data_IF_363986546421
#
_entry.id   IF_363986546421
#
_cell.length_a   1.000
_cell.length_b   1.000
_cell.length_c   1.000
_cell.angle_alpha   90.00
_cell.angle_beta   90.00
_cell.angle_gamma   90.00
#
_symmetry.space_group_name_H-M   'P 1'
#
loop_
_entity.id
_entity.type
_entity.pdbx_description
1 polymer ?
#
# COMPACT_ATOMS: atom_id res chain seq x y z
N UNK A 1 14.52 11.10 21.28
CA UNK A 1 14.12 10.12 21.02
C UNK A 1 12.38 9.78 21.24
N UNK A 2 12.10 10.52 20.15
CA UNK A 2 10.22 10.90 20.15
C UNK A 2 9.83 10.54 18.66
N UNK A 3 10.33 9.87 18.07
CA UNK A 3 9.81 10.16 16.38
C UNK A 3 8.81 9.11 16.00
N UNK A 4 9.46 7.63 16.78
CA UNK A 4 9.32 6.15 16.99
C UNK A 4 7.22 6.44 17.23
N UNK A 5 6.92 7.03 17.88
CA UNK A 5 5.64 7.17 18.52
C UNK A 5 4.99 8.26 17.87
N UNK A 6 5.42 8.90 16.57
CA UNK A 6 4.40 10.10 16.01
C UNK A 6 3.75 9.05 15.04
N UNK A 7 2.35 8.90 14.84
CA UNK A 7 1.27 8.12 14.11
C UNK A 7 1.51 9.01 13.02
N UNK A 8 1.81 10.07 12.35
CA UNK A 8 2.00 10.08 11.26
C UNK A 8 3.37 9.96 10.57
N UNK A 9 4.27 10.11 11.26
CA UNK A 9 5.46 9.58 10.96
C UNK A 9 5.76 7.78 10.45
N UNK A 10 4.69 7.16 11.26
CA UNK A 10 4.91 5.81 11.66
C UNK A 10 3.99 5.56 10.30
N UNK A 11 2.64 5.77 9.55
CA UNK A 11 1.97 5.65 8.53
C UNK A 11 2.64 5.90 7.33
N UNK A 12 3.23 6.88 7.12
CA UNK A 12 3.99 7.81 6.10
C UNK A 12 5.32 6.18 5.73
N UNK A 13 5.94 5.58 6.92
CA UNK A 13 6.89 4.78 6.83
C UNK A 13 6.59 3.55 6.44
N UNK A 14 5.11 2.85 6.98
CA UNK A 14 4.52 1.97 6.55
C UNK A 14 4.08 2.11 4.94
N UNK A 15 3.42 2.77 4.78
CA UNK A 15 3.28 3.37 3.13
C UNK A 15 4.04 3.26 2.57
N UNK A 16 5.28 3.59 2.41
CA UNK A 16 6.75 3.15 1.81
C UNK A 16 7.46 1.77 2.16
N UNK A 17 7.06 1.58 2.52
CA UNK A 17 7.45 -0.08 2.96
C UNK A 17 6.16 -0.91 2.20
N UNK A 18 5.18 -0.86 2.65
CA UNK A 18 3.63 -1.43 1.81
C UNK A 18 3.93 -1.62 0.22
N UNK A 19 4.27 -0.33 -0.35
CA UNK A 19 4.24 0.23 -1.56
C UNK A 19 5.46 -0.70 -1.96
N UNK A 20 6.64 -0.51 -1.19
CA UNK A 20 8.23 -1.35 -1.71
C UNK A 20 8.04 -2.84 -2.03
N UNK A 21 7.17 -3.30 -1.08
CA UNK A 21 7.08 -4.76 -0.97
C UNK A 21 6.08 -5.60 -2.13
N UNK A 22 5.22 -4.59 -2.09
CA UNK A 22 4.51 -4.96 -3.56
C UNK A 22 5.15 -4.87 -4.75
N UNK A 23 6.32 -4.18 -5.31
CA UNK A 23 6.60 -3.74 -6.38
C UNK A 23 7.75 -5.01 -6.58
N UNK A 24 8.28 -5.05 -5.58
CA UNK A 24 9.56 -6.44 -4.72
C UNK A 24 8.67 -8.29 -5.13
N UNK A 25 7.35 -7.82 -4.83
CA UNK A 25 6.78 -9.42 -5.14
C UNK A 25 6.21 -9.18 -6.01
N UNK A 26 6.09 -8.29 -6.71
CA UNK A 26 5.18 -8.09 -8.13
C UNK A 26 5.97 -8.52 -9.22
N UNK A 27 7.50 -8.65 -9.48
CA UNK A 27 8.50 -8.73 -10.07
C UNK A 27 8.85 -9.66 -10.23
N UNK A 28 9.19 -10.81 -8.70
CA UNK A 28 9.17 -12.22 -8.48
C UNK A 28 7.87 -12.48 -8.62
N UNK A 29 6.66 -12.33 -9.34
CA UNK A 29 5.43 -12.97 -9.26
C UNK A 29 5.37 -13.06 -11.09
N UNK A 30 5.85 -12.33 -11.66
CA UNK A 30 5.63 -12.06 -13.30
C UNK A 30 7.38 -12.88 -13.78
N UNK A 31 7.99 -12.03 -13.41
CA UNK A 31 9.21 -13.07 -13.97
C UNK A 31 9.71 -14.53 -13.16
N UNK A 32 9.22 -14.91 -12.44
CA UNK A 32 9.47 -16.16 -11.75
C UNK A 32 8.59 -17.51 -11.53
N UNK A 33 7.42 -16.42 -12.28
CA UNK A 33 6.13 -17.10 -11.34
C UNK A 33 5.96 -17.55 -9.93
N UNK A 34 6.12 -16.45 -9.18
CA UNK A 34 6.06 -16.79 -7.65
C UNK A 34 4.77 -16.97 -7.22
N UNK A 35 4.24 -16.96 -5.88
CA UNK A 35 3.57 -16.97 -5.61
C UNK A 35 2.24 -15.79 -5.67
N UNK A 36 1.72 -15.80 -5.89
CA UNK A 36 0.07 -14.87 -6.25
C UNK A 36 -0.44 -14.14 -5.01
N UNK A 37 -0.57 -15.04 -4.28
CA UNK A 37 -1.03 -14.97 -2.70
C UNK A 37 -0.07 -13.74 -1.94
N UNK A 38 1.19 -13.32 -1.83
CA UNK A 38 1.82 -12.79 -1.78
C UNK A 38 1.48 -11.51 -1.90
N UNK A 39 1.24 -11.43 -3.62
CA UNK A 39 0.88 -9.82 -4.01
C UNK A 39 -0.72 -9.59 -3.12
N UNK A 40 -1.40 -10.69 -3.18
CA UNK A 40 -2.74 -9.85 -2.54
C UNK A 40 -2.44 -9.77 -1.23
N UNK A 41 -2.07 -10.33 -0.12
CA UNK A 41 -1.26 -9.46 1.19
C UNK A 41 -0.75 -8.37 0.97
N UNK A 42 -0.35 -8.34 0.33
CA UNK A 42 0.36 -6.58 0.02
C UNK A 42 -0.58 -5.91 -0.40
N UNK A 43 -1.49 -6.19 -1.20
CA UNK A 43 -2.47 -5.20 -1.94
C UNK A 43 -3.50 -4.99 -0.48
N UNK A 44 -3.87 -6.13 0.48
CA UNK A 44 -4.52 -6.32 1.65
C UNK A 44 -3.83 -5.51 2.53
N UNK A 45 -2.51 -5.59 2.98
CA UNK A 45 -1.43 -4.28 3.55
C UNK A 45 -1.98 -2.53 3.28
N UNK A 46 -1.87 -2.33 1.95
CA UNK A 46 -2.03 -1.19 1.36
C UNK A 46 -3.02 -0.57 1.87
N UNK A 47 -4.25 -1.23 1.51
CA UNK A 47 -5.74 -1.12 1.67
C UNK A 47 -5.70 -0.82 3.20
N UNK A 48 -5.71 -1.71 4.21
CA UNK A 48 -5.30 -1.42 5.55
C UNK A 48 -5.25 -0.13 6.17
N UNK A 49 -4.04 0.61 5.59
CA UNK A 49 -2.88 1.29 5.48
C UNK A 49 -3.91 3.10 5.24
N UNK A 50 -4.68 2.59 4.21
CA UNK A 50 -5.27 3.08 3.44
C UNK A 50 -6.39 3.87 4.47
N UNK A 51 -7.31 2.89 4.97
CA UNK A 51 -8.37 3.08 5.85
C UNK A 51 -8.07 3.69 6.93
N UNK A 52 -6.66 2.93 7.24
CA UNK A 52 -5.71 3.79 8.75
C UNK A 52 -5.67 4.97 8.44
N UNK A 53 -5.24 6.17 7.48
CA UNK A 53 -4.91 7.00 7.43
C UNK A 53 -6.76 8.15 7.81
N UNK A 54 -7.44 7.45 6.56
CA UNK A 54 -8.42 8.12 6.71
C UNK A 54 -9.32 8.34 8.00
N UNK A 55 -9.31 6.98 8.85
CA UNK A 55 -9.28 7.15 10.20
C UNK A 55 -9.00 7.95 11.24
N UNK A 56 -7.29 8.22 11.09
CA UNK A 56 -6.73 8.90 11.48
C UNK A 56 -6.96 10.68 11.58
N UNK A 57 -7.40 10.80 10.15
CA UNK A 57 -7.64 12.40 9.56
C UNK A 57 -6.09 12.48 8.82
N UNK A 58 -5.38 11.33 8.65
CA UNK A 58 -4.13 11.68 7.51
C UNK A 58 -4.37 11.60 6.03
N UNK A 59 -4.85 12.63 5.98
CA UNK A 59 -5.41 13.01 4.38
C UNK A 59 -3.93 12.73 3.56
N UNK A 60 -3.08 13.75 3.57
CA UNK A 60 -1.94 13.43 2.96
C UNK A 60 -1.67 12.45 1.92
N UNK A 61 -0.84 10.97 3.23
CA UNK A 61 -1.47 9.17 3.25
C UNK A 61 -2.09 8.82 2.57
N UNK A 62 -3.16 8.95 2.97
CA UNK A 62 -5.02 8.42 2.20
C UNK A 62 -4.67 8.40 0.71
N UNK A 63 -4.64 10.27 0.54
CA UNK A 63 -4.46 10.32 -1.26
C UNK A 63 -3.39 9.95 -1.53
N UNK A 64 -2.18 9.82 -1.43
CA UNK A 64 -1.11 9.34 -2.18
C UNK A 64 -1.37 7.42 -2.06
N UNK A 65 -2.39 7.15 -1.17
CA UNK A 65 -2.45 5.64 -1.46
C UNK A 65 -3.40 5.55 -2.37
N UNK A 66 -4.33 6.37 -2.41
CA UNK A 66 -6.00 6.03 -3.00
C UNK A 66 -5.71 7.18 -4.40
N UNK A 67 -4.15 7.76 -4.63
CA UNK A 67 -3.68 7.95 -6.12
C UNK A 67 -2.72 6.78 -6.85
N UNK A 68 -1.93 6.34 -5.60
CA UNK A 68 -1.44 5.09 -6.63
C UNK A 68 -2.34 3.98 -6.77
N UNK A 69 -2.86 3.41 -6.15
CA UNK A 69 -4.02 2.30 -6.31
C UNK A 69 -4.86 2.33 -7.77
N UNK A 70 -5.35 3.76 -7.92
CA UNK A 70 -6.09 4.04 -9.09
C UNK A 70 -4.73 3.60 -10.15
N UNK A 71 -3.69 4.24 -10.55
CA UNK A 71 -2.80 4.22 -10.89
C UNK A 71 -2.10 2.97 -11.26
N UNK A 72 -2.32 1.96 -10.10
CA UNK A 72 -1.75 0.59 -10.46
C UNK A 72 -3.06 -0.61 -10.46
N UNK A 73 -3.87 0.00 -10.79
CA UNK A 73 -5.32 -0.57 -11.02
C UNK A 73 -5.37 -2.13 -12.39
N UNK A 74 -4.61 -1.51 -13.56
CA UNK A 74 -4.35 -2.63 -14.28
C UNK A 74 -3.48 -3.69 -14.00
N UNK A 75 -2.44 -3.60 -13.41
CA UNK A 75 -1.49 -4.48 -12.68
C UNK A 75 -1.98 -5.38 -11.45
N UNK A 76 -2.84 -4.70 -10.89
CA UNK A 76 -3.42 -5.87 -10.02
C UNK A 76 -4.90 -6.26 -9.77
N UNK A 77 -5.37 -5.73 -11.26
CA UNK A 77 -6.90 -6.63 -11.46
C UNK A 77 -7.43 -6.46 -10.26
N UNK A 78 -7.82 -5.36 -9.52
CA UNK A 78 -9.15 -5.10 -7.96
C UNK A 78 -9.82 -3.77 -8.48
N UNK A 79 -9.69 -3.40 -9.62
CA UNK A 79 -10.63 -2.02 -10.14
C UNK A 79 -9.83 -1.28 -9.27
N UNK A 80 -10.35 0.38 -10.00
CA UNK A 80 -10.38 1.68 -9.85
C UNK A 80 -10.18 1.82 -7.93
N UNK A 81 -11.08 1.50 -7.65
CA UNK A 81 -11.76 1.85 -6.03
C UNK A 81 -11.29 1.57 -4.71
N UNK A 82 -10.51 2.24 -4.18
CA UNK A 82 -10.76 2.41 -2.92
C UNK A 82 -11.51 3.94 -2.45
N UNK A 83 -12.79 3.91 -2.15
CA UNK A 83 -13.34 4.93 -1.68
C UNK A 83 -12.90 5.71 -0.91
#
# INVERSE_FOLDING_TARGET
MSDILNPRAHLRRHWWQAKADFWRHWEACFEQGADRERLLLDLGTIRSLYWQALGQGILPVARAIGAWWRKTAPVHQLGNTVI
#
